data_IF_746798208319
#
_entry.id   IF_746798208319
#
_cell.length_a   1.000
_cell.length_b   1.000
_cell.length_c   1.000
_cell.angle_alpha   90.00
_cell.angle_beta   90.00
_cell.angle_gamma   90.00
#
_symmetry.space_group_name_H-M   'P 1'
#
loop_
_entity.id
_entity.type
_entity.pdbx_description
1 polymer ?
#
# COMPACT_ATOMS: atom_id res chain seq x y z
N UNK A 1 -4.63 10.05 -10.77
CA UNK A 1 -4.14 8.94 -10.02
C UNK A 1 -4.31 7.81 -10.76
N UNK A 2 -5.03 7.23 -11.22
CA UNK A 2 -4.25 5.82 -11.84
C UNK A 2 -3.14 5.54 -12.08
N UNK A 3 -2.40 6.77 -13.09
CA UNK A 3 -0.96 6.38 -13.43
C UNK A 3 -0.27 6.20 -12.10
N UNK A 4 -0.55 7.47 -11.17
CA UNK A 4 0.31 6.85 -10.03
C UNK A 4 -0.11 5.34 -9.33
N UNK A 5 -0.65 4.98 -9.18
CA UNK A 5 -1.15 3.36 -8.80
C UNK A 5 -0.22 2.40 -9.38
N UNK A 6 -0.32 2.72 -10.97
CA UNK A 6 0.66 1.68 -11.82
C UNK A 6 1.80 2.34 -11.59
N UNK A 7 2.66 3.56 -11.62
CA UNK A 7 3.74 3.81 -11.38
C UNK A 7 4.48 3.78 -9.58
N UNK A 8 3.19 3.48 -8.82
CA UNK A 8 3.33 2.65 -7.07
C UNK A 8 3.83 0.97 -7.54
N UNK A 9 2.88 0.41 -8.44
CA UNK A 9 3.31 -1.07 -7.88
C UNK A 9 4.74 -0.97 -8.85
N UNK A 10 4.89 -0.65 -10.25
CA UNK A 10 6.39 -0.77 -10.95
C UNK A 10 7.49 -0.40 -9.39
N UNK A 11 7.02 0.64 -8.91
CA UNK A 11 7.75 0.75 -7.83
C UNK A 11 8.39 -0.04 -6.51
N UNK A 12 7.23 -0.91 -6.72
CA UNK A 12 7.52 -1.89 -5.28
C UNK A 12 8.06 -3.14 -6.04
N UNK A 13 7.83 -3.02 -7.44
CA UNK A 13 8.79 -4.00 -7.78
C UNK A 13 10.60 -3.79 -7.57
N UNK A 14 11.03 -2.28 -7.96
CA UNK A 14 12.01 -1.56 -8.14
C UNK A 14 12.51 -2.20 -6.50
N UNK A 15 11.86 -1.06 -5.33
CA UNK A 15 12.09 -0.86 -3.98
C UNK A 15 12.21 -2.53 -3.71
N UNK A 16 11.79 -3.18 -3.89
CA UNK A 16 11.48 -4.91 -2.77
C UNK A 16 12.13 -5.85 -3.75
N UNK A 17 13.47 -5.40 -5.02
CA UNK A 17 14.12 -5.59 -5.56
C UNK A 17 13.62 -7.53 -6.26
N UNK A 18 12.16 -7.07 -6.76
CA UNK A 18 11.44 -8.31 -7.23
C UNK A 18 12.42 -8.99 -8.53
N UNK A 19 12.34 -7.79 -9.74
CA UNK A 19 13.58 -8.13 -11.06
C UNK A 19 14.42 -9.14 -10.64
N UNK A 20 15.40 -9.15 -9.23
CA UNK A 20 16.35 -9.76 -9.10
C UNK A 20 15.98 -11.46 -8.30
N UNK A 21 14.59 -11.70 -8.33
CA UNK A 21 14.03 -12.63 -7.81
C UNK A 21 13.84 -13.86 -8.74
N UNK A 22 14.24 -14.69 -9.36
CA UNK A 22 13.65 -15.54 -10.26
C UNK A 22 12.51 -16.50 -9.90
N UNK A 23 11.57 -16.50 -10.29
CA UNK A 23 9.93 -17.64 -10.14
C UNK A 23 10.04 -19.02 -10.17
N UNK A 24 10.02 -19.64 -9.49
CA UNK A 24 9.95 -21.07 -9.41
C UNK A 24 8.66 -21.34 -10.00
N UNK A 25 8.07 -20.66 -10.21
CA UNK A 25 6.29 -21.55 -9.77
C UNK A 25 5.20 -19.88 -10.07
N UNK A 26 4.14 -20.61 -10.49
CA UNK A 26 2.88 -19.42 -10.85
C UNK A 26 2.64 -18.67 -9.12
N UNK A 27 2.96 -19.64 -8.48
CA UNK A 27 2.50 -19.24 -7.10
C UNK A 27 3.46 -18.23 -6.72
N UNK A 28 4.79 -18.09 -7.09
CA UNK A 28 5.90 -17.25 -6.77
C UNK A 28 5.27 -16.05 -7.48
N UNK A 29 5.00 -15.89 -8.99
CA UNK A 29 4.99 -14.39 -9.47
C UNK A 29 3.82 -14.06 -8.71
N UNK A 30 2.45 -14.88 -8.42
CA UNK A 30 1.34 -14.70 -8.04
C UNK A 30 1.57 -13.44 -6.39
N UNK A 31 2.44 -13.91 -5.87
CA UNK A 31 2.77 -14.06 -4.94
C UNK A 31 4.12 -12.36 -4.47
N UNK A 32 4.40 -12.28 -5.76
CA UNK A 32 4.78 -10.85 -6.02
C UNK A 32 4.27 -10.14 -6.88
N UNK A 33 3.18 -10.21 -7.63
CA UNK A 33 2.50 -9.41 -7.99
C UNK A 33 1.47 -8.68 -7.32
N UNK A 34 0.96 -9.76 -6.01
CA UNK A 34 -0.27 -9.35 -4.64
C UNK A 34 0.71 -8.45 -4.00
N UNK A 35 2.28 -8.54 -4.02
CA UNK A 35 2.54 -7.83 -2.91
C UNK A 35 2.42 -6.85 -3.47
N UNK A 36 3.38 -6.55 -5.01
CA UNK A 36 3.66 -5.36 -5.46
C UNK A 36 2.20 -4.30 -5.72
N UNK A 37 0.99 -4.72 -5.86
CA UNK A 37 -0.37 -4.03 -5.87
C UNK A 37 -0.83 -3.56 -4.54
N UNK A 38 -0.36 -4.59 -3.05
CA UNK A 38 -0.33 -3.89 -1.92
C UNK A 38 0.52 -2.74 -1.98
N UNK A 39 1.47 -2.74 -1.32
CA UNK A 39 2.98 -2.31 -0.84
C UNK A 39 2.86 -0.93 -2.32
N UNK A 40 2.82 -0.89 -3.92
CA UNK A 40 2.74 -0.08 -4.74
C UNK A 40 1.73 0.93 -4.36
N UNK A 41 0.85 0.35 -4.12
CA UNK A 41 -0.64 1.41 -2.86
C UNK A 41 -0.35 2.07 -2.37
N UNK A 42 0.25 1.40 -1.61
CA UNK A 42 0.95 2.13 -0.02
C UNK A 42 2.37 3.14 -0.73
N UNK A 43 2.77 3.23 -1.41
CA UNK A 43 3.69 4.12 -2.41
C UNK A 43 2.83 4.75 -2.43
N UNK A 44 1.67 4.81 -3.56
CA UNK A 44 0.99 6.04 -4.51
C UNK A 44 0.50 6.66 -3.08
N UNK A 45 -0.17 6.30 -2.04
CA UNK A 45 -0.44 7.26 -0.84
C UNK A 45 0.34 7.81 -0.46
N UNK A 46 1.46 7.23 -0.02
CA UNK A 46 2.74 8.21 0.52
C UNK A 46 2.85 9.21 -0.15
N UNK A 47 3.24 9.06 -1.68
CA UNK A 47 3.51 9.55 -2.54
C UNK A 47 2.46 11.16 -2.49
N UNK A 48 2.02 10.91 -2.59
CA UNK A 48 0.53 11.84 -2.30
C UNK A 48 0.51 12.67 -1.14
N UNK A 49 0.61 12.14 -0.13
CA UNK A 49 0.51 12.55 0.76
C UNK A 49 1.98 13.26 1.93
N UNK A 50 3.17 12.72 1.26
CA UNK A 50 4.34 13.43 1.91
C UNK A 50 5.26 14.39 0.29
N UNK A 51 4.79 13.83 -0.66
CA UNK A 51 5.20 14.31 -2.00
C UNK A 51 4.63 16.16 -2.42
N UNK A 52 5.35 17.15 -1.94
CA UNK A 52 5.01 18.31 -2.67
C UNK A 52 4.04 18.47 -3.74
N UNK A 53 5.01 18.66 -4.56
CA UNK A 53 4.59 18.78 -6.27
C UNK A 53 3.25 17.37 -6.41
N UNK A 54 3.25 16.42 -6.17
CA UNK A 54 2.20 15.08 -6.13
C UNK A 54 1.19 15.59 -5.75
N UNK A 55 0.99 16.49 -4.46
CA UNK A 55 -0.06 17.15 -3.49
C UNK A 55 -0.24 17.95 -4.75
N UNK A 56 0.54 19.09 -5.07
CA UNK A 56 -0.07 20.06 -5.82
C UNK A 56 -0.88 19.65 -7.26
N UNK A 57 -0.25 18.47 -8.03
CA UNK A 57 -0.98 17.64 -8.68
C UNK A 57 -2.28 17.21 -8.46
N UNK A 58 -2.26 16.76 -7.52
CA UNK A 58 -3.63 16.17 -6.86
C UNK A 58 -4.68 16.91 -6.56
N UNK A 59 -4.22 18.24 -5.53
CA UNK A 59 -4.85 19.46 -5.48
C UNK A 59 -5.31 20.22 -6.47
N UNK A 60 -4.58 20.22 -7.54
CA UNK A 60 -5.70 20.67 -8.56
C UNK A 60 -6.62 19.84 -9.67
N UNK A 61 -6.56 18.99 -8.69
CA UNK A 61 -7.53 18.30 -9.86
C UNK A 61 -9.42 18.54 -9.27
N UNK A 62 -10.51 18.13 -10.16
CA UNK A 62 -11.63 18.64 -9.39
C UNK A 62 -11.88 17.64 -8.12
N UNK A 63 -12.56 18.09 -7.09
CA UNK A 63 -12.37 17.61 -5.58
C UNK A 63 -11.18 17.08 -5.22
N UNK A 64 -10.02 17.37 -5.20
CA UNK A 64 -8.80 17.28 -5.04
C UNK A 64 -8.37 17.87 -3.58
N UNK A 65 -9.12 18.97 -3.48
CA UNK A 65 -8.92 19.48 -1.73
C UNK A 65 -10.14 18.75 -1.14
N UNK A 66 -10.81 18.24 -1.53
CA UNK A 66 -11.64 17.57 -0.76
C UNK A 66 -11.45 16.35 -0.26
N UNK A 67 -11.03 15.50 0.90
CA UNK A 67 -10.91 14.61 1.45
C UNK A 67 -11.61 13.11 0.97
N UNK A 68 -13.22 13.29 1.02
CA UNK A 68 -13.98 12.56 0.52
C UNK A 68 -13.70 12.12 -0.93
N UNK A 69 -13.74 13.40 -1.62
CA UNK A 69 -13.97 12.87 -2.73
C UNK A 69 -12.09 12.56 -3.67
N UNK A 70 -11.44 12.72 -2.60
CA UNK A 70 -10.07 12.17 -2.90
C UNK A 70 -10.31 10.89 -2.84
N UNK A 71 -10.85 10.07 -1.84
CA UNK A 71 -10.59 8.64 -1.21
C UNK A 71 -11.85 7.89 -2.30
N UNK A 72 -13.06 9.16 -3.14
CA UNK A 72 -13.70 8.66 -4.33
C UNK A 72 -13.07 8.13 -5.64
N UNK A 73 -11.79 9.37 -5.79
CA UNK A 73 -11.04 9.04 -6.54
C UNK A 73 -9.88 8.01 -6.60
N UNK A 74 -9.48 7.67 -5.48
CA UNK A 74 -8.67 6.75 -5.72
C UNK A 74 -9.18 5.16 -5.61
N UNK A 75 -10.34 5.21 -4.87
CA UNK A 75 -11.73 3.69 -5.51
C UNK A 75 -11.69 3.70 -6.70
N UNK A 76 -12.29 4.86 -7.59
CA UNK A 76 -12.63 4.93 -8.88
C UNK A 76 -11.04 4.23 -9.92
N UNK A 77 -10.04 4.90 -9.61
CA UNK A 77 -8.75 4.34 -10.35
C UNK A 77 -8.23 3.35 -9.97
N UNK A 78 -8.31 2.79 -9.05
CA UNK A 78 -8.50 1.34 -8.55
C UNK A 78 -9.72 0.23 -9.31
N UNK A 79 -10.65 0.48 -9.43
CA UNK A 79 -11.79 0.29 -10.33
C UNK A 79 -11.49 -0.50 -11.37
N UNK A 80 -10.57 0.94 -11.89
CA UNK A 80 -10.10 0.52 -13.18
C UNK A 80 -9.01 -0.23 -13.66
N UNK A 81 -8.16 0.12 -12.53
CA UNK A 81 -7.47 -1.33 -12.50
C UNK A 81 -7.76 -2.84 -12.80
N UNK A 82 -8.40 -2.79 -12.05
CA UNK A 82 -9.31 -4.12 -12.17
C UNK A 82 -10.04 -4.28 -13.60
N UNK A 83 -10.33 -3.30 -13.67
CA UNK A 83 -11.13 -3.27 -15.17
C UNK A 83 -10.57 -3.33 -16.45
N UNK A 84 -8.92 -3.08 -16.41
CA UNK A 84 -8.61 -2.61 -17.79
C UNK A 84 -7.07 -3.72 -17.62
N UNK A 85 -6.38 -3.50 -16.67
CA UNK A 85 -4.85 -4.20 -16.50
C UNK A 85 -5.12 -5.35 -15.22
N UNK A 86 -6.08 -5.68 -14.73
CA UNK A 86 -6.09 -6.82 -13.89
C UNK A 86 -6.41 -8.31 -14.74
N UNK A 87 -7.26 -8.00 -15.86
CA UNK A 87 -7.91 -8.86 -16.78
C UNK A 87 -6.87 -9.38 -17.86
N UNK A 88 -5.57 -10.15 -17.59
CA UNK A 88 -5.30 -10.72 -18.05
C UNK A 88 -5.20 -11.67 -19.33
N UNK A 89 -6.54 -12.11 -18.93
CA UNK A 89 -6.62 -14.05 -19.31
C UNK A 89 -6.11 -15.20 -18.50
N UNK A 90 -4.90 -14.75 -18.12
CA UNK A 90 -3.45 -15.73 -17.38
C UNK A 90 -3.43 -16.36 -16.34
N UNK A 91 -3.92 -17.46 -15.98
CA UNK A 91 -3.18 -18.36 -14.62
C UNK A 91 -1.97 -17.75 -13.45
N UNK A 92 -1.40 -17.31 -14.04
CA UNK A 92 -0.18 -16.86 -13.59
C UNK A 92 -0.49 -15.46 -12.69
N UNK A 93 -1.44 -14.88 -12.76
CA UNK A 93 -1.83 -13.71 -11.82
C UNK A 93 -2.86 -14.34 -11.06
N UNK A 94 -3.20 -13.61 -9.80
CA UNK A 94 -4.70 -13.44 -9.34
C UNK A 94 -5.51 -12.78 -10.10
N UNK A 95 -6.56 -13.25 -9.96
CA UNK A 95 -7.84 -12.87 -10.07
C UNK A 95 -7.95 -11.05 -9.94
N UNK A 96 -8.37 -10.46 -11.14
CA UNK A 96 -8.66 -8.88 -10.87
C UNK A 96 -9.59 -8.67 -9.38
N UNK A 97 -10.37 -9.18 -8.74
CA UNK A 97 -10.78 -9.07 -7.96
C UNK A 97 -10.08 -9.28 -6.59
N UNK A 98 -9.14 -10.04 -6.51
CA UNK A 98 -8.52 -10.11 -5.97
C UNK A 98 -7.41 -9.37 -5.78
N UNK A 99 -7.00 -9.01 -6.71
CA UNK A 99 -5.99 -7.42 -6.71
C UNK A 99 -6.27 -6.27 -6.36
N UNK A 100 -7.86 -6.03 -6.88
CA UNK A 100 -8.62 -4.53 -6.31
C UNK A 100 -8.38 -4.73 -4.94
N UNK A 101 -8.71 -5.66 -4.15
CA UNK A 101 -9.37 -5.90 -2.81
C UNK A 101 -7.43 -5.64 -1.98
N UNK A 102 -6.65 -6.42 -2.92
CA UNK A 102 -5.40 -5.76 -1.80
C UNK A 102 -4.60 -4.59 -2.08
N UNK A 103 -5.50 -3.84 -3.04
CA UNK A 103 -4.89 -1.99 -3.82
C UNK A 103 -5.78 -2.34 -2.50
N UNK A 104 -6.57 -1.72 -2.10
CA UNK A 104 -7.69 -1.65 -1.05
C UNK A 104 -7.06 -1.47 0.18
N UNK A 105 -6.77 -2.91 0.19
CA UNK A 105 -5.59 -2.71 1.73
C UNK A 105 -4.50 -2.07 1.38
N UNK A 106 -3.86 -2.20 0.61
CA UNK A 106 -2.70 -1.34 0.65
C UNK A 106 -2.93 0.62 1.11
N UNK A 107 -4.38 0.78 0.53
CA UNK A 107 -4.68 2.14 1.03
C UNK A 107 -4.80 2.25 2.06
N UNK A 108 -5.29 1.31 3.11
CA UNK A 108 -6.13 1.24 4.43
C UNK A 108 -4.47 1.43 5.21
N UNK A 109 -4.09 0.56 5.19
CA UNK A 109 -2.43 0.42 5.45
C UNK A 109 -1.32 1.42 5.69
N UNK A 110 -1.68 2.36 4.25
CA UNK A 110 -0.95 3.68 4.36
C UNK A 110 -1.56 4.60 5.15
N UNK A 111 -3.27 4.62 5.45
CA UNK A 111 -4.29 5.70 6.00
C UNK A 111 -3.76 5.28 7.30
N UNK A 112 -3.72 3.95 8.09
CA UNK A 112 -3.72 3.69 9.18
C UNK A 112 -2.43 3.93 9.72
N UNK A 113 -1.23 4.16 9.07
CA UNK A 113 0.46 4.31 8.94
C UNK A 113 0.25 5.74 9.45
N UNK A 114 -0.67 6.60 8.45
CA UNK A 114 -0.82 8.02 8.50
C UNK A 114 -1.02 8.11 10.35
N UNK A 115 -2.45 7.79 10.03
CA UNK A 115 -3.11 8.03 11.33
C UNK A 115 -2.13 7.62 12.87
N UNK A 116 -2.15 6.58 12.43
CA UNK A 116 -0.94 6.06 13.97
C UNK A 116 0.55 7.06 13.97
N UNK A 117 0.67 7.26 13.21
CA UNK A 117 2.14 8.33 13.89
C UNK A 117 0.97 9.70 13.99
N UNK A 118 0.53 9.78 13.44
CA UNK A 118 -0.40 11.64 13.97
C UNK A 118 -1.02 10.92 15.31
N UNK A 119 -0.86 10.03 15.84
CA UNK A 119 -1.59 9.77 17.47
C UNK A 119 -2.99 9.42 17.69
N UNK A 120 -3.37 8.68 16.63
CA UNK A 120 -4.67 9.36 15.87
C UNK A 120 -5.00 7.65 16.22
N UNK A 121 -5.99 6.94 17.22
CA UNK A 121 -6.59 5.53 17.30
C UNK A 121 -7.21 4.97 16.58
N UNK A 122 -6.71 4.25 15.94
CA UNK A 122 -7.42 2.70 15.09
C UNK A 122 -9.16 2.92 15.45
N UNK A 123 -10.17 3.65 14.35
CA UNK A 123 -11.42 3.42 14.95
C UNK A 123 -12.16 2.87 13.74
N UNK A 124 -12.92 1.49 13.70
CA UNK A 124 -13.36 0.34 12.73
C UNK A 124 -14.31 0.90 12.27
N UNK A 125 -15.14 1.98 12.72
CA UNK A 125 -16.41 2.96 11.62
C UNK A 125 -15.70 3.67 10.73
N UNK A 126 -14.31 4.37 11.48
CA UNK A 126 -13.71 4.91 10.26
C UNK A 126 -12.97 4.09 9.24
N UNK A 127 -12.99 2.61 9.68
CA UNK A 127 -12.37 1.72 8.79
C UNK A 127 -13.10 1.26 7.87
N UNK A 128 -13.88 0.95 7.99
CA UNK A 128 -15.16 0.57 7.56
C UNK A 128 -15.74 1.55 6.29
N UNK A 129 -15.91 3.02 7.18
CA UNK A 129 -16.44 3.91 6.43
C UNK A 129 -15.33 4.27 4.65
N UNK A 130 -14.30 4.45 5.33
CA UNK A 130 -13.37 4.46 4.04
C UNK A 130 -13.40 3.31 3.41
N UNK A 131 -13.89 2.45 3.55
CA UNK A 131 -13.41 1.04 2.81
C UNK A 131 -14.56 0.88 1.79
N UNK A 132 -15.86 1.15 2.23
CA UNK A 132 -17.11 1.30 1.60
C UNK A 132 -16.97 2.42 0.57
N UNK A 133 -16.64 3.37 0.81
CA UNK A 133 -16.48 4.61 -0.11
C UNK A 133 -15.30 4.25 -1.10
N UNK A 134 -14.25 3.65 -0.97
CA UNK A 134 -13.51 3.21 -1.73
C UNK A 134 -13.72 2.40 -2.81
N UNK A 135 -14.91 1.28 -2.55
CA UNK A 135 -15.91 0.27 -2.88
C UNK A 135 -17.23 1.19 -4.02
N UNK A 136 -17.32 2.36 -3.71
CA UNK A 136 -18.51 2.93 -4.15
C UNK A 136 -18.59 3.49 -5.84
N UNK A 137 -17.32 3.16 -6.08
CA UNK A 137 -17.34 3.81 -7.80
C UNK A 137 -17.91 2.77 -8.74
N UNK A 138 -18.50 3.12 -9.71
CA UNK A 138 -18.98 1.69 -10.43
C UNK A 138 -18.35 1.13 -11.45
N UNK A 139 -16.88 1.12 -11.43
CA UNK A 139 -15.58 0.36 -11.92
C UNK A 139 -15.47 -0.41 -10.74
N UNK A 140 -15.71 -0.22 -9.33
CA UNK A 140 -15.07 -1.21 -8.40
C UNK A 140 -16.82 -1.79 -7.89
N UNK A 141 -17.82 -1.95 -8.19
CA UNK A 141 -19.54 -1.93 -8.03
C UNK A 141 -19.29 -3.40 -9.26
N UNK A 142 -18.55 -3.01 -10.35
CA UNK A 142 -18.55 -3.84 -11.63
C UNK A 142 -17.80 -5.44 -11.16
N UNK A 143 -16.46 -4.67 -10.77
CA UNK A 143 -16.03 -5.73 -10.11
C UNK A 143 -16.05 -6.76 -8.97
N UNK A 144 -16.69 -6.39 -8.13
CA UNK A 144 -17.66 -7.18 -7.01
C UNK A 144 -18.51 -8.16 -7.59
N UNK A 145 -19.48 -7.44 -8.46
CA UNK A 145 -20.33 -8.35 -8.86
C UNK A 145 -20.01 -9.74 -10.04
N UNK A 146 -18.33 -9.73 -10.30
CA UNK A 146 -17.69 -10.92 -10.78
C UNK A 146 -17.03 -11.98 -9.92
N UNK A 147 -17.24 -11.65 -8.44
CA UNK A 147 -16.97 -12.16 -7.30
C UNK A 147 -18.22 -13.07 -7.15
N UNK A 148 -17.88 -14.84 -7.30
CA UNK A 148 -18.78 -15.74 -7.33
C UNK A 148 -18.60 -16.21 -5.82
N UNK A 149 -19.45 -15.34 -5.32
CA UNK A 149 -20.01 -16.02 -3.48
C UNK A 149 -18.40 -15.34 -3.00
N UNK A 150 -18.83 -15.51 -1.36
CA UNK A 150 -18.02 -15.12 -0.79
C UNK A 150 -16.76 -15.83 -0.13
N UNK A 151 -15.82 -16.06 -0.96
CA UNK A 151 -14.28 -16.87 -1.37
C UNK A 151 -13.39 -15.74 -1.02
N UNK A 152 -13.12 -16.41 0.75
CA UNK A 152 -12.02 -15.16 1.02
C UNK A 152 -11.12 -14.94 0.43
N UNK A 153 -9.54 -14.35 0.33
CA UNK A 153 -8.81 -14.01 -0.46
C UNK A 153 -7.78 -15.16 0.50
N UNK A 154 -7.62 -16.18 -0.41
CA UNK A 154 -6.88 -17.24 0.12
C UNK A 154 -5.46 -16.85 0.99
N UNK A 155 -5.31 -16.73 2.07
CA UNK A 155 -4.23 -16.64 3.05
C UNK A 155 -2.76 -17.42 2.44
N UNK A 156 -3.36 -18.47 1.76
CA UNK A 156 -2.03 -19.31 1.38
C UNK A 156 -1.04 -18.68 0.56
N UNK A 157 -0.91 -17.32 0.26
CA UNK A 157 -0.13 -16.39 -0.56
C UNK A 157 1.19 -15.87 0.64
N UNK A 158 0.36 -15.76 1.76
CA UNK A 158 1.44 -14.90 2.98
C UNK A 158 2.62 -15.69 3.21
N UNK A 159 2.57 -17.37 3.30
CA UNK A 159 3.81 -17.80 3.33
C UNK A 159 4.89 -17.60 2.44
N UNK A 160 4.61 -17.83 1.58
CA UNK A 160 5.31 -17.64 -0.08
C UNK A 160 5.51 -16.14 -0.14
N UNK A 161 4.87 -15.32 0.32
CA UNK A 161 5.63 -13.35 0.20
C UNK A 161 6.44 -13.37 1.08
N UNK A 162 6.26 -14.08 2.09
CA UNK A 162 6.86 -13.66 3.53
C UNK A 162 8.56 -14.52 3.03
N UNK A 163 8.40 -15.75 2.62
CA UNK A 163 9.28 -16.61 1.95
C UNK A 163 10.49 -15.94 1.12
N UNK A 164 9.82 -15.40 -0.21
CA UNK A 164 10.44 -14.51 -1.25
C UNK A 164 11.15 -13.07 -0.55
N UNK A 165 10.20 -12.27 0.65
CA UNK A 165 10.79 -11.61 0.77
C UNK A 165 12.17 -11.52 1.61
N UNK A 166 11.74 -12.80 2.63
CA UNK A 166 13.66 -12.73 3.60
C UNK A 166 14.54 -13.06 2.60
N UNK A 167 14.07 -14.32 1.68
CA UNK A 167 15.35 -14.67 0.70
C UNK A 167 15.92 -13.48 -0.01
N UNK A 168 15.22 -12.34 -0.12
CA UNK A 168 15.77 -11.14 -0.96
C UNK A 168 16.46 -10.65 0.13
N UNK A 169 15.70 -10.13 1.50
CA UNK A 169 16.14 -9.20 2.36
C UNK A 169 17.37 -9.94 2.99
N UNK A 170 17.69 -11.25 2.89
CA UNK A 170 19.07 -11.89 3.12
C UNK A 170 19.47 -11.05 4.17
N UNK A 171 20.57 -11.32 4.76
CA UNK A 171 21.15 -10.91 6.26
C UNK A 171 21.12 -9.07 6.32
N UNK A 172 20.07 -8.30 5.73
CA UNK A 172 20.23 -6.96 5.88
C UNK A 172 18.69 -7.02 6.83
N UNK A 173 19.19 -5.32 7.58
CA UNK A 173 18.03 -5.04 8.49
C UNK A 173 16.67 -4.66 7.87
N UNK A 174 17.04 -4.34 6.62
CA UNK A 174 15.77 -3.69 5.36
C UNK A 174 16.39 -4.30 4.26
N UNK A 175 15.29 -4.18 3.01
CA UNK A 175 15.74 -4.29 2.20
C UNK A 175 15.90 -3.10 0.97
N UNK A 176 15.57 -1.85 1.03
CA UNK A 176 15.65 -0.41 0.99
C UNK A 176 16.65 0.22 1.54
N UNK A 177 18.20 -0.15 1.38
CA UNK A 177 19.30 0.76 1.61
C UNK A 177 19.51 1.83 1.32
N UNK A 178 19.46 2.82 2.02
CA UNK A 178 19.36 4.27 1.67
C UNK A 178 17.46 5.15 1.20
N UNK A 179 16.60 4.46 1.14
CA UNK A 179 15.43 5.24 1.85
C UNK A 179 15.61 6.48 2.84
N UNK A 180 15.28 7.65 2.48
CA UNK A 180 14.80 8.78 3.37
C UNK A 180 14.03 8.33 4.20
N UNK A 181 14.36 8.60 5.66
CA UNK A 181 13.51 8.22 7.36
C UNK A 181 12.25 8.05 7.42
N UNK A 182 11.73 9.59 6.63
CA UNK A 182 10.47 9.68 6.64
C UNK A 182 9.33 8.44 5.37
N UNK A 183 9.67 8.40 4.24
CA UNK A 183 9.25 7.15 3.58
C UNK A 183 9.34 6.22 3.88
N UNK A 184 10.84 5.64 4.74
CA UNK A 184 11.10 4.69 5.43
C UNK A 184 9.66 4.24 6.38
N UNK A 185 10.10 4.93 7.07
CA UNK A 185 8.95 4.63 8.27
C UNK A 185 7.41 4.40 7.75
N UNK A 186 7.02 4.99 6.78
CA UNK A 186 5.85 4.62 6.11
C UNK A 186 5.51 3.19 5.52
N UNK A 187 7.18 3.05 4.70
CA UNK A 187 6.24 2.00 3.70
C UNK A 187 7.16 0.61 4.24
N UNK A 188 8.00 1.11 5.16
CA UNK A 188 8.49 -0.55 5.60
C UNK A 188 9.24 -1.64 4.79
N UNK A 189 10.03 -1.66 4.58
CA UNK A 189 10.79 -3.10 4.18
C UNK A 189 11.72 -4.22 4.84
N UNK A 190 11.29 -4.45 6.02
CA UNK A 190 11.63 -5.07 6.75
C UNK A 190 10.79 -6.52 7.22
N UNK A 191 11.20 -7.48 6.65
CA UNK A 191 10.41 -8.77 6.85
C UNK A 191 10.76 -9.71 7.85
N UNK A 192 12.08 -9.74 8.87
CA UNK A 192 12.65 -10.10 9.54
C UNK A 192 12.33 -9.34 10.78
N UNK A 193 12.22 -10.63 11.28
CA UNK A 193 12.08 -9.97 13.22
C UNK A 193 10.53 -10.80 13.79
N UNK A 194 10.50 -10.91 14.84
CA UNK A 194 9.72 -11.23 16.19
C UNK A 194 8.42 -9.93 15.63
N UNK A 195 7.51 -10.37 16.46
CA UNK A 195 6.44 -9.16 16.55
C UNK A 195 7.15 -8.40 17.50
N UNK A 196 7.37 -8.99 18.69
CA UNK A 196 8.26 -7.66 19.51
C UNK A 196 9.26 -6.36 19.05
N UNK A 197 9.50 -7.61 17.86
CA UNK A 197 11.34 -6.40 17.64
C UNK A 197 10.21 -5.62 16.39
N UNK A 198 9.42 -6.12 15.66
CA UNK A 198 8.70 -5.14 15.01
C UNK A 198 8.33 -3.90 15.87
N UNK A 199 7.22 -4.62 16.44
CA UNK A 199 7.00 -3.18 17.58
C UNK A 199 7.96 -2.30 17.98
N UNK A 200 9.30 -3.24 18.58
CA UNK A 200 9.99 -2.31 19.18
C UNK A 200 10.80 -1.24 18.04
N UNK A 201 11.13 -2.02 16.82
CA UNK A 201 11.32 -1.02 15.41
C UNK A 201 10.44 0.28 15.37
N UNK A 202 8.85 -0.56 15.30
CA UNK A 202 8.09 0.91 15.28
C UNK A 202 8.21 2.81 16.09
N UNK A 203 8.45 1.89 17.53
CA UNK A 203 8.93 2.77 18.30
C UNK A 203 9.85 3.69 18.01
N UNK A 204 11.02 3.29 17.58
CA UNK A 204 12.43 4.23 17.52
C UNK A 204 12.16 4.53 16.23
N UNK A 205 11.48 3.85 14.53
CA UNK A 205 10.93 4.86 13.74
C UNK A 205 10.04 6.27 13.98
N UNK A 206 9.24 5.97 14.77
CA UNK A 206 8.50 6.92 15.56
C UNK A 206 8.88 8.22 16.32
N UNK A 207 10.03 7.87 17.28
CA UNK A 207 11.09 8.72 17.51
C UNK A 207 11.80 9.43 16.17
N UNK A 208 12.68 8.52 15.71
CA UNK A 208 13.27 9.22 14.39
C UNK A 208 12.18 10.14 13.41
N UNK A 209 11.00 9.86 13.16
CA UNK A 209 10.23 10.71 12.67
C UNK A 209 9.66 12.29 13.24
N UNK A 210 9.55 11.79 14.46
CA UNK A 210 9.56 13.08 15.43
C UNK A 210 10.73 14.01 15.11
N UNK A 211 11.97 13.77 15.32
CA UNK A 211 12.97 14.43 15.39
C UNK A 211 13.22 14.84 13.95
N UNK A 212 12.77 14.54 12.90
CA UNK A 212 12.81 14.83 11.61
C UNK A 212 11.82 15.74 11.06
N UNK A 213 10.29 15.75 11.74
CA UNK A 213 9.42 16.56 11.65
C UNK A 213 9.62 18.11 11.90
N UNK A 214 10.26 18.29 13.32
CA UNK A 214 10.73 19.42 14.06
C UNK A 214 11.56 19.54 13.18
N UNK A 215 12.81 19.15 12.58
CA UNK A 215 14.01 19.74 11.52
C UNK A 215 13.23 20.16 10.26
N UNK A 216 12.04 20.08 9.93
CA UNK A 216 10.95 20.36 8.78
C UNK A 216 10.29 21.64 9.07
N UNK A 217 10.06 21.93 10.38
CA UNK A 217 9.36 22.55 10.79
C UNK A 217 8.07 23.10 10.86
N UNK A 218 7.71 21.14 10.89
CA UNK A 218 5.90 21.07 10.80
C UNK A 218 5.84 20.70 12.18
N UNK A 219 4.46 21.05 12.32
CA UNK A 219 3.85 21.53 13.98
C UNK A 219 3.31 19.71 14.30
N UNK A 220 4.28 19.00 15.51
CA UNK A 220 3.47 17.36 16.00
C UNK A 220 2.58 18.04 16.53
N UNK A 221 0.95 16.99 15.79
CA UNK A 221 -0.04 16.89 16.99
C UNK A 221 -0.14 16.59 18.11
N UNK A 222 -0.80 17.94 18.84
CA UNK A 222 -1.08 18.27 20.49
C UNK A 222 -1.34 16.25 21.13
N UNK A 223 -0.85 15.64 20.46
CA UNK A 223 -1.71 13.87 20.98
C UNK A 223 -0.70 13.57 20.83
N UNK A 224 0.71 13.13 20.27
CA UNK A 224 1.26 12.20 20.00
C UNK A 224 2.19 12.10 21.67
#
# INVERSE_FOLDING_TARGET
>A
MFILLVLGHETAHLLNVHGGFRDESNQDTKALEVWADFFGTKVAIVAMTIGDKIQDMVTGLPGGKETGARVEAIGAAIGLLGTTYFETGSSRYEPAPVRVATCVAGVMSALDTFWSLSGIPRNVGRSMSLQLRLYQSPAMRLMLSKVDGASVPERSQFPTIRRIHQHIQSDRPFITVGMRPIPSAWLHTNYEGSEQERMAEAERQLGRLKEELVQLGLDLPEVW
#
